data_IF_280242121277
#
_entry.id   IF_280242121277
#
_cell.length_a   1.000
_cell.length_b   1.000
_cell.length_c   1.000
_cell.angle_alpha   90.00
_cell.angle_beta   90.00
_cell.angle_gamma   90.00
#
_symmetry.space_group_name_H-M   'P 1'
#
loop_
_entity.id
_entity.type
_entity.pdbx_description
1 polymer ?
#
# COMPACT_ATOMS: atom_id res chain seq x y z
N UNK A 1 -13.18 -38.07 28.57
CA UNK A 1 -13.14 -37.09 27.66
C UNK A 1 -12.59 -36.03 27.81
N UNK A 2 -11.78 -35.38 28.71
CA UNK A 2 -11.51 -33.97 28.82
C UNK A 2 -10.38 -34.11 28.40
N UNK A 3 -9.75 -35.24 28.56
CA UNK A 3 -7.68 -35.42 28.31
C UNK A 3 -7.90 -35.75 26.42
N UNK A 4 -8.54 -36.07 25.84
CA UNK A 4 -8.84 -36.22 24.63
C UNK A 4 -9.07 -34.99 23.66
N UNK A 5 -10.06 -34.12 24.53
CA UNK A 5 -10.53 -32.69 23.79
C UNK A 5 -9.39 -31.69 23.94
N UNK A 6 -8.13 -31.81 25.19
CA UNK A 6 -7.55 -30.93 25.24
C UNK A 6 -6.52 -31.49 24.41
N UNK A 7 -5.89 -32.12 24.00
CA UNK A 7 -4.54 -32.77 22.90
C UNK A 7 -5.38 -32.42 21.28
N UNK A 8 -7.27 -32.87 20.97
CA UNK A 8 -7.28 -31.89 19.94
C UNK A 8 -7.52 -30.41 19.87
N UNK A 9 -7.61 -29.75 20.35
CA UNK A 9 -7.20 -28.08 20.75
C UNK A 9 -5.66 -28.23 21.07
N UNK A 10 -4.71 -28.40 21.70
CA UNK A 10 -3.21 -28.23 21.35
C UNK A 10 -2.77 -28.80 19.94
N UNK A 11 -3.49 -29.93 18.87
CA UNK A 11 -2.80 -30.13 18.00
C UNK A 11 -3.49 -29.03 16.78
N UNK A 12 -4.94 -28.27 17.05
CA UNK A 12 -5.21 -27.45 16.28
C UNK A 12 -4.29 -26.04 16.59
N UNK A 13 -4.17 -25.73 17.55
CA UNK A 13 -3.22 -24.87 17.75
C UNK A 13 -2.46 -24.26 17.01
N UNK A 14 -1.39 -25.65 17.66
CA UNK A 14 -0.06 -26.00 16.98
C UNK A 14 -0.13 -26.04 15.16
N UNK A 15 -1.01 -26.30 15.04
CA UNK A 15 -1.45 -26.32 13.05
C UNK A 15 -1.40 -25.12 12.76
N UNK A 16 -2.16 -23.86 13.51
CA UNK A 16 -2.88 -22.59 13.49
C UNK A 16 -1.22 -21.93 13.45
N UNK A 17 -0.42 -22.07 14.54
CA UNK A 17 0.65 -21.23 14.54
C UNK A 17 2.06 -21.93 13.53
N UNK A 18 1.49 -23.28 13.18
CA UNK A 18 2.58 -23.52 12.12
C UNK A 18 2.10 -22.95 10.73
N UNK A 19 0.82 -22.38 10.25
CA UNK A 19 0.45 -22.17 8.99
C UNK A 19 0.67 -20.02 9.07
N UNK A 20 1.04 -19.95 10.29
CA UNK A 20 1.64 -18.49 10.11
C UNK A 20 3.00 -18.27 9.56
N UNK A 21 3.72 -19.08 9.50
CA UNK A 21 5.49 -19.03 9.06
C UNK A 21 5.75 -19.08 7.43
N UNK A 22 4.18 -19.44 6.26
CA UNK A 22 4.72 -19.30 5.30
C UNK A 22 4.25 -18.15 4.46
N UNK A 23 3.57 -17.21 4.80
CA UNK A 23 3.63 -16.25 4.28
C UNK A 23 4.18 -15.23 3.92
N UNK A 24 5.53 -15.24 4.79
CA UNK A 24 6.82 -14.06 4.37
C UNK A 24 7.96 -14.86 2.98
N UNK A 25 7.04 -15.78 2.29
CA UNK A 25 8.63 -15.82 0.87
C UNK A 25 7.76 -15.44 -0.38
N UNK A 26 6.29 -14.99 -0.37
CA UNK A 26 5.68 -14.45 -1.70
C UNK A 26 6.27 -12.65 -1.19
N UNK A 27 6.41 -12.27 -0.31
CA UNK A 27 6.82 -10.71 -0.57
C UNK A 27 8.07 -10.24 -1.09
N UNK A 28 9.21 -11.37 -1.05
CA UNK A 28 10.50 -11.15 -1.63
C UNK A 28 10.29 -11.12 -3.05
N UNK A 29 8.94 -11.60 -3.94
CA UNK A 29 9.03 -12.03 -4.94
C UNK A 29 8.59 -10.55 -5.70
N UNK A 30 7.14 -9.99 -5.30
CA UNK A 30 7.07 -8.88 -5.17
C UNK A 30 8.08 -7.71 -5.09
N UNK A 31 8.59 -7.48 -4.57
CA UNK A 31 9.63 -6.34 -3.67
C UNK A 31 10.58 -6.54 -5.22
N UNK A 32 11.00 -7.63 -5.92
CA UNK A 32 12.25 -7.85 -7.28
C UNK A 32 11.22 -6.87 -8.00
N UNK A 33 10.13 -7.60 -8.34
CA UNK A 33 9.24 -7.40 -9.18
C UNK A 33 9.02 -5.86 -9.54
N UNK A 34 8.71 -5.21 -8.23
CA UNK A 34 8.66 -3.70 -8.07
C UNK A 34 10.12 -2.97 -8.63
N UNK A 35 11.11 -3.27 -7.71
CA UNK A 35 12.43 -2.43 -8.40
C UNK A 35 12.60 -2.40 -9.26
N UNK A 36 12.75 -3.80 -10.49
CA UNK A 36 12.68 -4.13 -11.69
C UNK A 36 11.73 -2.89 -12.53
N UNK A 37 10.57 -3.17 -12.42
CA UNK A 37 9.73 -2.02 -13.09
C UNK A 37 10.14 -1.01 -12.60
N UNK A 38 10.60 -0.59 -11.61
CA UNK A 38 10.83 1.16 -11.20
C UNK A 38 12.07 1.00 -12.54
N UNK A 39 12.68 0.26 -12.35
CA UNK A 39 14.52 0.71 -13.29
C UNK A 39 13.86 0.62 -14.41
N UNK A 40 13.06 0.22 -15.33
CA UNK A 40 12.60 0.34 -16.49
C UNK A 40 11.66 1.51 -16.78
N UNK A 41 10.94 1.77 -15.59
CA UNK A 41 10.33 2.54 -15.69
C UNK A 41 10.93 4.68 -16.19
N UNK A 42 12.16 4.08 -15.06
CA UNK A 42 13.55 5.47 -15.20
C UNK A 42 14.05 5.22 -16.50
N UNK A 43 14.47 3.81 -16.77
CA UNK A 43 14.83 4.05 -18.37
C UNK A 43 14.34 4.26 -19.32
N UNK A 44 13.09 3.87 -19.54
CA UNK A 44 12.08 4.49 -20.68
C UNK A 44 11.82 5.99 -20.64
N UNK A 45 11.82 6.93 -19.61
CA UNK A 45 11.58 8.09 -19.16
C UNK A 45 10.27 8.26 -18.91
N UNK A 46 9.42 7.20 -18.40
CA UNK A 46 7.93 6.97 -18.21
C UNK A 46 7.64 7.11 -16.53
N UNK A 47 7.93 8.47 -16.32
CA UNK A 47 7.26 9.16 -15.25
C UNK A 47 5.71 8.64 -14.87
N UNK A 48 5.33 8.03 -14.23
CA UNK A 48 3.89 7.27 -13.77
C UNK A 48 3.15 9.04 -13.50
N UNK A 49 3.33 9.87 -13.82
CA UNK A 49 2.68 11.05 -13.55
C UNK A 49 1.27 10.50 -14.09
N UNK A 50 0.22 10.21 -12.93
CA UNK A 50 -0.81 10.27 -13.76
C UNK A 50 -1.23 11.61 -13.71
N UNK A 51 -2.06 11.94 -15.18
CA UNK A 51 -2.19 13.30 -14.96
C UNK A 51 -3.19 13.69 -14.80
N UNK A 52 -4.32 13.42 -13.56
CA UNK A 52 -5.13 14.29 -12.67
C UNK A 52 -3.67 14.54 -11.41
N UNK A 53 -2.72 14.27 -11.52
CA UNK A 53 -1.78 14.89 -10.46
C UNK A 53 -1.59 16.40 -11.00
N UNK A 54 -1.74 16.78 -11.85
CA UNK A 54 -1.82 18.39 -12.60
C UNK A 54 -3.00 19.03 -11.87
N UNK A 55 -3.82 18.45 -11.84
CA UNK A 55 -5.30 18.58 -11.24
C UNK A 55 -5.24 18.95 -9.85
N UNK A 56 -4.32 18.39 -8.82
CA UNK A 56 -3.77 17.94 -7.58
C UNK A 56 -3.39 19.39 -7.28
N UNK A 57 -2.43 20.07 -8.13
CA UNK A 57 -1.57 20.75 -8.25
C UNK A 57 -2.49 22.06 -8.49
N UNK A 58 -3.42 22.40 -9.30
CA UNK A 58 -4.19 23.28 -9.44
C UNK A 58 -5.28 23.08 -8.48
N UNK A 59 -5.61 22.52 -7.78
CA UNK A 59 -6.64 22.59 -6.57
C UNK A 59 -5.98 23.22 -5.66
N UNK A 60 -4.88 22.90 -5.28
CA UNK A 60 -3.80 23.69 -4.36
C UNK A 60 -3.64 25.00 -4.47
N UNK A 61 -3.46 25.61 -5.82
CA UNK A 61 -3.25 26.63 -5.86
C UNK A 61 -4.33 27.47 -5.72
N UNK A 62 -5.28 27.08 -6.00
CA UNK A 62 -6.57 27.44 -6.00
C UNK A 62 -7.40 27.68 -4.01
N UNK A 63 -6.40 27.26 -3.65
CA UNK A 63 -6.70 27.00 -1.83
C UNK A 63 -7.78 26.03 -1.72
N UNK A 64 -8.62 24.93 -2.73
CA UNK A 64 -9.10 23.65 -2.76
C UNK A 64 -8.98 22.89 -2.05
N UNK A 65 -7.56 22.81 -0.77
CA UNK A 65 -7.28 21.89 -0.34
C UNK A 65 -7.97 20.33 0.16
N UNK A 66 -9.54 20.65 0.53
CA UNK A 66 -10.43 19.67 0.40
C UNK A 66 -10.40 18.16 -0.80
N UNK A 67 -10.29 19.21 -1.90
CA UNK A 67 -10.77 18.47 -3.23
C UNK A 67 -9.03 18.00 -3.34
N UNK A 68 -8.14 18.77 -3.43
CA UNK A 68 -6.64 18.12 -3.58
C UNK A 68 -6.53 17.04 -3.06
N UNK A 69 -7.28 16.93 -1.71
CA UNK A 69 -6.65 15.61 -1.14
C UNK A 69 -7.78 14.37 -1.85
N UNK A 70 -9.30 14.60 -1.77
CA UNK A 70 -9.76 14.06 -2.23
C UNK A 70 -9.11 13.08 -3.84
N UNK A 71 -8.86 13.75 -5.00
CA UNK A 71 -8.09 13.24 -5.84
C UNK A 71 -6.63 12.70 -5.77
N UNK A 72 -6.41 13.54 -4.77
CA UNK A 72 -4.70 12.53 -4.44
C UNK A 72 -4.99 11.60 -3.77
N UNK A 73 -5.87 11.00 -3.22
CA UNK A 73 -6.38 9.69 -2.43
C UNK A 73 -6.55 8.65 -3.34
N UNK A 74 -7.10 9.28 -4.46
CA UNK A 74 -8.01 8.43 -5.98
C UNK A 74 -6.67 7.80 -6.61
N UNK A 75 -5.92 9.17 -6.42
CA UNK A 75 -4.80 8.75 -7.95
C UNK A 75 -3.93 7.63 -6.77
N UNK A 76 -3.28 7.79 -5.49
CA UNK A 76 -2.65 7.30 -4.87
C UNK A 76 -2.78 6.24 -4.52
N UNK A 77 -4.18 6.18 -3.88
CA UNK A 77 -4.37 5.19 -2.75
C UNK A 77 -4.06 5.71 -1.45
N UNK A 78 -3.40 6.62 -1.23
CA UNK A 78 -3.22 7.08 0.00
C UNK A 78 -4.16 7.08 0.90
N UNK A 79 -3.43 7.06 2.56
CA UNK A 79 -4.83 6.81 3.30
C UNK A 79 -5.33 9.37 3.60
N UNK A 80 -5.87 9.03 4.55
CA UNK A 80 -6.47 10.07 4.69
C UNK A 80 -5.36 11.22 5.02
N UNK A 81 -4.34 10.84 6.50
CA UNK A 81 -4.05 11.68 6.80
C UNK A 81 -2.82 11.65 5.49
N UNK A 82 -2.25 10.78 5.10
CA UNK A 82 -0.53 10.57 4.30
C UNK A 82 -1.35 11.85 2.75
N UNK A 83 -2.46 11.91 2.24
CA UNK A 83 -3.07 12.81 1.74
C UNK A 83 -3.08 14.15 1.86
N UNK A 84 -3.39 14.26 3.00
CA UNK A 84 -3.62 15.49 4.13
C UNK A 84 -2.27 16.26 4.00
N UNK A 85 -0.76 15.26 4.28
CA UNK A 85 0.40 15.69 4.57
C UNK A 85 0.71 16.01 3.55
N UNK A 86 0.88 15.50 2.03
CA UNK A 86 1.16 15.14 1.14
C UNK A 86 1.02 16.64 0.15
N UNK A 87 -0.66 16.96 0.53
CA UNK A 87 -1.24 17.99 -0.14
C UNK A 87 -0.84 19.29 0.79
N UNK A 88 -0.67 19.34 1.87
CA UNK A 88 0.27 20.84 2.77
C UNK A 88 1.32 20.86 2.43
N UNK A 89 2.34 20.00 1.69
CA UNK A 89 3.45 20.10 1.39
C UNK A 89 3.44 20.62 -0.18
N UNK A 90 2.45 20.57 -0.76
CA UNK A 90 2.37 21.06 -1.96
C UNK A 90 1.97 22.28 -2.27
N UNK A 91 0.98 23.14 -0.80
CA UNK A 91 0.99 24.46 -0.63
C UNK A 91 1.53 25.50 -0.08
#
# INVERSE_FOLDING_TARGET
>A
MDIVGLIFVLAAFAGILTIQSRISRTDQRVARVEHKLDLILDHLGLRADDPRMDEVLALVRNDRKIQAIKVYREITGAGLKEAKDAVERMA
#
